data_IF_644902949266
#
_entry.id   IF_644902949266
#
_cell.length_a   1.000
_cell.length_b   1.000
_cell.length_c   1.000
_cell.angle_alpha   90.00
_cell.angle_beta   90.00
_cell.angle_gamma   90.00
#
_symmetry.space_group_name_H-M   'P 1'
#
loop_
_entity.id
_entity.type
_entity.pdbx_description
1 polymer ?
#
# COMPACT_ATOMS: atom_id res chain seq x y z
N UNK A 1 0.50 18.07 -11.61
CA UNK A 1 1.12 17.61 -10.30
C UNK A 1 1.99 18.36 -10.07
N UNK A 2 1.52 18.80 -8.85
CA UNK A 2 3.09 19.42 -8.30
C UNK A 2 4.17 18.90 -7.77
N UNK A 3 5.25 19.57 -8.22
CA UNK A 3 6.92 19.04 -7.90
C UNK A 3 6.72 18.90 -6.57
N UNK A 4 7.41 17.93 -6.13
CA UNK A 4 7.86 17.60 -4.52
C UNK A 4 9.66 17.27 -4.63
N UNK A 5 10.65 18.26 -4.62
CA UNK A 5 11.58 17.93 -4.97
C UNK A 5 12.46 17.79 -3.96
N UNK A 6 11.98 17.79 -2.92
CA UNK A 6 12.59 17.82 -1.07
C UNK A 6 12.19 15.87 -1.03
N UNK A 7 11.12 15.42 -1.77
CA UNK A 7 10.51 14.48 -1.42
C UNK A 7 11.66 12.87 -1.32
N UNK A 8 11.90 12.69 -0.33
CA UNK A 8 13.21 11.26 -0.42
C UNK A 8 12.33 9.89 -0.73
N UNK A 9 10.63 10.01 -0.08
CA UNK A 9 10.00 8.78 0.46
C UNK A 9 8.43 9.34 0.20
N UNK A 10 7.63 9.11 -0.34
CA UNK A 10 5.80 9.17 -0.71
C UNK A 10 5.90 7.78 0.46
N UNK A 11 4.77 8.08 1.71
CA UNK A 11 4.52 7.01 2.21
C UNK A 11 2.99 6.65 2.26
N UNK A 12 2.12 5.71 2.17
CA UNK A 12 0.64 5.76 1.77
C UNK A 12 0.57 4.74 2.80
N UNK A 13 -1.00 4.98 3.10
CA UNK A 13 -1.70 4.51 3.93
C UNK A 13 -2.56 2.91 3.34
N UNK A 14 -2.92 1.68 4.37
CA UNK A 14 -3.39 0.74 3.92
C UNK A 14 -4.29 0.58 3.95
N UNK A 15 -5.49 0.22 3.46
CA UNK A 15 -6.81 -0.37 3.54
C UNK A 15 -7.05 -1.28 3.33
N UNK A 16 -7.53 -2.35 4.47
CA UNK A 16 -7.37 -3.91 4.22
C UNK A 16 -8.51 -4.40 2.94
N UNK A 17 -8.30 -5.67 2.10
CA UNK A 17 -9.85 -6.15 1.35
C UNK A 17 -10.03 -7.05 2.14
N UNK A 18 -10.92 -7.41 2.60
CA UNK A 18 -11.16 -8.25 3.11
C UNK A 18 -11.94 -9.32 2.49
N UNK A 19 -11.94 -10.91 2.47
CA UNK A 19 -12.17 -11.87 2.02
C UNK A 19 -14.06 -12.20 2.40
N UNK A 20 -14.15 -12.37 1.47
CA UNK A 20 -16.00 -12.52 2.57
C UNK A 20 -15.88 -14.31 2.22
N UNK A 21 -15.63 -14.32 1.88
CA UNK A 21 -15.43 -16.37 1.48
C UNK A 21 -14.12 -17.33 1.67
N UNK A 22 -14.30 -18.21 2.10
CA UNK A 22 -13.31 -19.27 2.51
C UNK A 22 -12.63 -20.05 0.83
N UNK A 23 -11.13 -20.20 0.59
CA UNK A 23 -10.87 -20.79 -0.18
C UNK A 23 -11.27 -21.76 -0.68
N UNK A 24 -11.38 -22.31 -1.73
CA UNK A 24 -12.33 -23.70 -2.67
C UNK A 24 -10.91 -24.44 -1.85
N UNK A 25 -11.52 -25.40 -1.40
CA UNK A 25 -10.85 -26.91 -1.19
C UNK A 25 -10.05 -27.38 -1.95
N UNK A 26 -10.96 -27.86 -3.38
CA UNK A 26 -10.76 -28.48 -4.68
C UNK A 26 -10.32 -27.33 -5.57
N UNK A 27 -9.77 -27.60 -6.97
CA UNK A 27 -9.85 -27.01 -7.82
C UNK A 27 -10.85 -27.52 -8.99
N UNK A 28 -12.03 -27.24 -9.28
CA UNK A 28 -13.25 -27.65 -10.67
C UNK A 28 -12.74 -26.86 -12.01
N UNK A 29 -11.56 -26.15 -12.19
CA UNK A 29 -11.17 -25.24 -13.72
C UNK A 29 -12.23 -23.92 -13.41
N UNK A 30 -13.03 -23.88 -14.53
CA UNK A 30 -13.50 -22.62 -14.56
C UNK A 30 -14.96 -22.07 -14.07
N UNK A 31 -15.12 -23.45 -12.82
CA UNK A 31 -16.40 -22.97 -12.00
C UNK A 31 -15.65 -22.44 -10.58
N UNK A 32 -14.36 -22.75 -10.72
CA UNK A 32 -13.69 -22.75 -9.16
C UNK A 32 -13.56 -20.82 -9.30
N UNK A 33 -12.45 -20.69 -10.88
CA UNK A 33 -12.50 -19.47 -10.91
C UNK A 33 -13.21 -18.73 -11.23
N UNK A 34 -14.16 -18.74 -11.57
CA UNK A 34 -15.01 -17.68 -11.97
C UNK A 34 -16.09 -17.35 -10.29
N UNK A 35 -16.08 -18.48 -9.61
CA UNK A 35 -16.61 -18.00 -7.97
C UNK A 35 -15.50 -17.52 -7.25
N UNK A 36 -14.45 -17.75 -7.59
CA UNK A 36 -13.36 -17.33 -6.57
C UNK A 36 -12.22 -16.17 -7.05
N UNK A 37 -12.63 -15.32 -7.94
CA UNK A 37 -11.44 -14.17 -8.72
C UNK A 37 -11.87 -13.42 -7.37
N UNK A 38 -10.36 -12.69 -7.34
CA UNK A 38 -10.00 -12.41 -5.94
C UNK A 38 -10.97 -10.73 -5.83
N UNK A 39 -11.03 -10.40 -7.14
CA UNK A 39 -12.05 -8.82 -7.58
C UNK A 39 -13.96 -9.36 -6.73
N UNK A 40 -14.19 -10.51 -7.09
CA UNK A 40 -15.37 -11.00 -6.68
C UNK A 40 -15.84 -11.46 -5.28
N UNK A 41 -14.32 -11.93 -4.65
CA UNK A 41 -14.71 -12.36 -3.22
C UNK A 41 -13.85 -11.90 -2.24
N UNK A 42 -13.30 -10.72 -2.34
CA UNK A 42 -12.28 -9.62 -1.84
C UNK A 42 -13.19 -8.45 -2.23
N UNK A 43 -13.96 -7.94 -0.94
CA UNK A 43 -14.39 -6.71 -0.77
C UNK A 43 -13.97 -5.76 0.10
N UNK A 44 -14.18 -4.41 -0.33
CA UNK A 44 -13.54 -3.31 0.15
C UNK A 44 -14.54 -2.52 1.64
N UNK A 45 -14.31 -3.26 2.54
CA UNK A 45 -15.84 -2.95 3.88
C UNK A 45 -14.60 -2.28 4.76
N UNK A 46 -12.75 -2.34 4.85
CA UNK A 46 -12.22 -2.04 5.94
C UNK A 46 -12.20 0.00 5.35
N UNK A 47 -12.14 0.57 7.07
CA UNK A 47 -11.85 1.45 6.41
C UNK A 47 -10.56 2.19 6.37
N UNK A 48 -9.89 2.99 5.75
CA UNK A 48 -8.19 3.43 5.84
C UNK A 48 -7.72 2.93 7.36
N UNK A 49 -6.67 2.46 7.10
CA UNK A 49 -5.79 2.39 8.33
C UNK A 49 -4.75 3.79 8.49
N UNK A 50 -4.65 3.58 9.88
CA UNK A 50 -4.30 5.00 10.97
C UNK A 50 -2.91 5.54 9.94
N UNK A 51 -2.41 6.31 9.58
CA UNK A 51 -0.87 7.40 9.27
C UNK A 51 0.23 5.99 10.13
N UNK A 52 1.36 5.42 8.97
CA UNK A 52 2.28 4.51 9.84
C UNK A 52 1.73 2.96 10.07
N UNK A 53 0.20 2.89 9.93
CA UNK A 53 -0.11 1.14 10.04
C UNK A 53 0.10 0.72 9.26
N UNK A 54 1.24 -0.30 8.91
CA UNK A 54 1.34 -1.32 7.86
C UNK A 54 1.66 -0.74 6.74
N UNK A 55 2.09 0.68 6.89
CA UNK A 55 2.52 1.14 5.36
C UNK A 55 3.40 0.61 4.77
N UNK A 56 3.02 0.97 3.59
CA UNK A 56 4.08 0.94 2.79
C UNK A 56 4.26 2.42 1.85
N UNK A 57 5.70 2.33 1.28
CA UNK A 57 6.36 3.46 0.75
C UNK A 57 7.12 3.12 -0.76
N UNK A 58 7.14 4.55 -1.36
CA UNK A 58 7.65 4.63 -2.73
C UNK A 58 9.43 5.47 -2.37
N UNK A 59 10.44 5.13 -2.70
CA UNK A 59 11.43 6.09 -2.33
C UNK A 59 12.71 5.75 -3.61
N UNK A 60 13.03 7.35 -3.19
CA UNK A 60 14.35 7.93 -4.36
C UNK A 60 15.12 7.62 -3.31
N UNK A 61 15.99 6.36 -3.65
CA UNK A 61 17.51 5.90 -3.49
C UNK A 61 18.80 7.01 -3.57
N UNK A 62 18.45 8.20 -4.28
CA UNK A 62 19.23 9.00 -4.22
C UNK A 62 19.45 9.99 -2.95
N UNK A 63 18.28 9.95 -2.24
CA UNK A 63 17.88 10.66 -1.57
C UNK A 63 17.96 10.49 -0.32
N UNK A 64 18.13 8.82 0.26
CA UNK A 64 17.66 8.03 1.47
C UNK A 64 19.12 7.86 1.71
N UNK A 65 19.68 7.66 2.90
CA UNK A 65 20.82 7.50 3.19
C UNK A 65 20.58 6.11 3.86
N UNK A 66 19.80 5.65 4.97
CA UNK A 66 19.46 4.39 5.71
C UNK A 66 17.83 4.39 5.49
N UNK A 67 17.57 3.14 5.30
CA UNK A 67 15.58 2.64 5.05
C UNK A 67 16.18 1.60 6.02
N UNK A 68 14.69 1.56 7.02
CA UNK A 68 13.87 0.65 7.91
C UNK A 68 12.81 -0.05 7.02
N UNK A 69 12.17 -1.01 7.64
CA UNK A 69 11.37 -1.64 6.66
C UNK A 69 10.28 -0.81 6.72
N UNK A 70 9.46 -0.09 5.82
CA UNK A 70 8.83 0.81 5.77
C UNK A 70 8.81 2.24 6.02
N UNK A 71 9.99 2.64 6.40
CA UNK A 71 10.33 4.09 6.47
C UNK A 71 11.61 4.31 6.69
N UNK A 72 11.70 5.73 5.87
CA UNK A 72 13.37 6.57 5.87
C UNK A 72 13.78 6.20 7.42
N UNK A 73 14.76 6.19 7.43
CA UNK A 73 15.72 6.20 9.23
C UNK A 73 16.61 7.70 8.99
N UNK A 74 17.05 7.36 7.64
CA UNK A 74 18.23 8.48 7.64
C UNK A 74 17.93 9.46 6.28
N UNK A 75 17.90 10.04 5.62
CA UNK A 75 17.33 10.65 4.62
C UNK A 75 18.85 11.98 5.00
N UNK A 76 19.56 12.01 3.09
CA UNK A 76 20.40 12.95 2.80
C UNK A 76 20.18 14.55 3.28
N UNK A 77 20.98 15.29 4.01
CA UNK A 77 20.37 16.41 3.90
C UNK A 77 19.13 17.46 2.92
N UNK A 78 18.57 17.82 3.78
CA UNK A 78 17.57 18.80 2.93
C UNK A 78 16.28 17.72 1.97
N UNK A 79 16.04 16.65 2.48
CA UNK A 79 14.74 15.39 1.93
C UNK A 79 14.02 14.95 3.03
N UNK A 80 13.17 14.52 2.76
CA UNK A 80 11.93 14.30 3.97
C UNK A 80 10.79 13.46 3.08
N UNK A 81 9.85 12.81 3.96
CA UNK A 81 8.93 11.90 4.02
C UNK A 81 7.36 12.93 3.68
N UNK A 82 6.44 12.43 2.49
CA UNK A 82 5.73 12.84 2.07
C UNK A 82 4.67 11.84 2.19
N UNK A 83 3.59 12.63 3.53
CA UNK A 83 2.58 11.26 3.59
C UNK A 83 1.51 11.64 2.69
N UNK A 84 1.30 10.51 1.65
CA UNK A 84 -0.23 10.52 1.01
C UNK A 84 -1.53 11.05 0.77
N UNK A 85 -1.65 11.62 1.59
CA UNK A 85 -3.72 12.15 1.66
C UNK A 85 -4.11 10.89 1.05
N UNK A 86 -5.32 10.34 1.94
CA UNK A 86 -6.42 9.69 1.39
C UNK A 86 -7.26 9.67 -0.01
N UNK A 87 -7.18 11.07 -0.06
CA UNK A 87 -7.90 11.31 -1.09
C UNK A 87 -7.24 11.32 -2.79
N UNK A 88 -5.73 11.19 -2.44
CA UNK A 88 -4.75 11.50 -3.77
C UNK A 88 -4.83 9.90 -3.87
N UNK A 89 -4.35 8.68 -2.80
CA UNK A 89 -3.83 7.21 -3.18
C UNK A 89 -4.18 7.06 -1.88
N UNK A 90 -4.36 4.68 -1.74
CA UNK A 90 -4.31 4.12 -0.71
C UNK A 90 -3.76 3.13 -1.05
N UNK A 91 -2.86 2.40 -0.70
CA UNK A 91 -2.82 0.77 -1.10
C UNK A 91 -3.87 -0.38 -0.62
N UNK A 92 -4.17 -1.23 -1.62
CA UNK A 92 -4.95 -2.24 -1.70
C UNK A 92 -4.64 -3.47 -1.59
#
# INVERSE_FOLDING_TARGET
MESHPATGMMRFVTQWVLKTKPDPTKYEGYKTLNEHLTTLVCHNTSSPAPIGHTAKCVLDPTKVFLMWVHHVEIYFPGHETYEVPTSDAIIR
#
